data_IF_493131327833
#
_entry.id   IF_493131327833
#
_cell.length_a   1.000
_cell.length_b   1.000
_cell.length_c   1.000
_cell.angle_alpha   90.00
_cell.angle_beta   90.00
_cell.angle_gamma   90.00
#
_symmetry.space_group_name_H-M   'P 1'
#
loop_
_entity.id
_entity.type
_entity.pdbx_description
1 polymer ?
#
# COMPACT_ATOMS: atom_id res chain seq x y z
N UNK A 1 17.74 11.75 -9.17
CA UNK A 1 16.08 11.31 -8.80
C UNK A 1 15.73 9.91 -9.95
N UNK A 2 15.60 8.50 -9.25
CA UNK A 2 15.80 8.09 -10.43
C UNK A 2 14.36 7.50 -11.07
N UNK A 3 13.92 6.73 -12.22
CA UNK A 3 12.83 6.55 -12.38
C UNK A 3 12.28 4.71 -12.90
N UNK A 4 12.15 4.09 -12.58
CA UNK A 4 11.18 2.88 -13.17
C UNK A 4 10.19 3.00 -13.88
N UNK A 5 9.90 2.08 -14.94
CA UNK A 5 8.28 1.61 -16.05
C UNK A 5 8.07 1.01 -15.59
N UNK A 6 6.36 1.20 -15.49
CA UNK A 6 5.57 -0.12 -14.96
C UNK A 6 5.20 -0.69 -16.48
N UNK A 7 4.64 -1.65 -16.46
CA UNK A 7 4.51 -2.90 -17.72
C UNK A 7 3.41 -2.36 -18.90
N UNK A 8 2.48 -1.02 -18.19
CA UNK A 8 1.77 -0.33 -18.91
C UNK A 8 2.24 0.68 -19.63
N UNK A 9 3.70 1.02 -19.35
CA UNK A 9 4.45 2.20 -20.01
C UNK A 9 4.58 3.44 -19.10
N UNK A 10 3.74 3.17 -18.22
CA UNK A 10 4.21 4.98 -17.43
C UNK A 10 5.27 4.86 -16.30
N UNK A 11 5.65 5.78 -16.23
CA UNK A 11 7.11 6.23 -15.25
C UNK A 11 6.87 6.59 -13.84
N UNK A 12 7.50 6.02 -13.02
CA UNK A 12 7.25 6.44 -11.47
C UNK A 12 8.77 6.75 -11.19
N UNK A 13 8.56 7.90 -10.65
CA UNK A 13 9.76 8.54 -9.88
C UNK A 13 10.45 7.43 -8.51
N UNK A 14 11.41 7.38 -8.13
CA UNK A 14 11.95 7.02 -7.02
C UNK A 14 12.78 8.32 -6.37
N UNK A 15 11.81 9.24 -5.13
CA UNK A 15 11.98 9.99 -4.68
C UNK A 15 12.48 9.31 -3.39
N UNK A 16 11.83 8.16 -2.83
CA UNK A 16 12.26 7.46 -1.06
C UNK A 16 11.14 7.68 -1.11
N UNK A 17 10.01 8.45 -1.45
CA UNK A 17 8.48 8.19 -0.79
C UNK A 17 7.38 7.13 -1.91
N UNK A 18 7.31 6.30 -0.82
CA UNK A 18 6.27 4.73 -0.85
C UNK A 18 5.21 5.18 -1.45
N UNK A 19 4.78 6.33 -0.85
CA UNK A 19 2.93 6.86 -0.84
C UNK A 19 2.86 6.85 -2.68
N UNK A 20 4.03 7.78 -3.14
CA UNK A 20 3.98 8.15 -4.78
C UNK A 20 4.12 6.87 -5.67
N UNK A 21 4.45 6.11 -5.20
CA UNK A 21 4.83 4.93 -5.89
C UNK A 21 3.80 3.72 -6.14
N UNK A 22 3.16 4.07 -4.67
CA UNK A 22 1.52 3.28 -4.41
C UNK A 22 0.33 3.78 -5.43
N UNK A 23 0.28 5.25 -5.47
CA UNK A 23 -0.60 6.17 -6.14
C UNK A 23 0.12 5.85 -7.25
N UNK A 24 0.66 5.62 -7.79
CA UNK A 24 0.60 5.46 -9.57
C UNK A 24 0.71 3.88 -9.68
N UNK A 25 0.59 3.05 -8.72
CA UNK A 25 0.48 1.77 -9.40
C UNK A 25 -1.61 1.84 -9.14
N UNK A 26 -1.90 2.28 -8.25
CA UNK A 26 -3.42 2.53 -8.08
C UNK A 26 -3.79 2.69 -8.88
N UNK A 27 -3.43 4.17 -9.76
CA UNK A 27 -3.84 4.87 -10.54
C UNK A 27 -3.74 4.03 -12.03
N UNK A 28 -2.93 3.57 -12.00
CA UNK A 28 -2.25 2.50 -13.43
C UNK A 28 -3.35 1.19 -13.23
N UNK A 29 -3.26 0.23 -12.42
CA UNK A 29 -3.92 -0.68 -12.03
C UNK A 29 -5.45 -0.47 -11.88
N UNK A 30 -5.92 0.39 -11.36
CA UNK A 30 -7.14 0.13 -11.08
C UNK A 30 -8.12 1.83 -11.62
N UNK A 31 -7.31 2.80 -12.58
CA UNK A 31 -8.01 3.59 -12.75
C UNK A 31 -8.25 3.81 -14.80
N UNK A 32 -6.93 2.49 -15.01
CA UNK A 32 -7.08 2.16 -16.84
C UNK A 32 -7.65 1.40 -17.14
N UNK A 33 -8.07 0.48 -16.60
CA UNK A 33 -8.19 -1.00 -17.08
C UNK A 33 -9.79 -1.47 -16.39
N UNK A 34 -10.58 -0.63 -16.60
CA UNK A 34 -11.84 -1.05 -16.35
C UNK A 34 -11.95 -2.35 -15.24
N UNK A 35 -11.94 -2.46 -14.33
CA UNK A 35 -12.60 -4.02 -13.44
C UNK A 35 -12.15 -4.97 -13.73
N UNK A 36 -11.09 -5.30 -14.83
CA UNK A 36 -10.66 -6.59 -15.38
C UNK A 36 -9.22 -7.32 -14.75
N UNK A 37 -8.80 -6.35 -13.94
CA UNK A 37 -7.72 -6.44 -13.33
C UNK A 37 -7.48 -7.61 -12.29
N UNK A 38 -7.18 -8.96 -12.41
CA UNK A 38 -6.85 -9.67 -11.28
C UNK A 38 -5.95 -9.20 -9.77
N UNK A 39 -5.50 -10.53 -8.91
CA UNK A 39 -4.69 -10.10 -7.84
C UNK A 39 -3.58 -10.42 -8.23
N UNK A 40 -3.57 -11.67 -9.22
CA UNK A 40 -2.15 -12.43 -9.68
C UNK A 40 -1.41 -10.59 -10.62
N UNK A 41 -2.34 -10.05 -11.61
CA UNK A 41 -1.57 -9.35 -12.34
C UNK A 41 -1.10 -8.30 -11.79
N UNK A 42 -1.96 -7.86 -10.50
CA UNK A 42 -1.57 -6.65 -9.21
C UNK A 42 -0.01 -6.78 -8.60
N UNK A 43 -0.08 -8.75 -8.78
CA UNK A 43 1.05 -9.31 -7.48
C UNK A 43 2.65 -8.91 -8.76
N UNK A 44 2.07 -9.94 -10.06
CA UNK A 44 3.17 -9.22 -11.19
C UNK A 44 3.77 -7.97 -11.28
N UNK A 45 3.25 -7.01 -10.98
CA UNK A 45 3.33 -5.49 -11.11
C UNK A 45 3.91 -5.45 -10.13
N UNK A 46 3.83 -5.15 -9.15
CA UNK A 46 4.79 -5.12 -7.73
C UNK A 46 5.85 -5.91 -8.08
N UNK A 47 6.05 -7.18 -8.51
CA UNK A 47 7.22 -8.44 -8.48
C UNK A 47 8.12 -7.03 -9.93
N UNK A 48 7.56 -6.37 -10.92
CA UNK A 48 7.80 -6.03 -11.86
C UNK A 48 8.79 -4.59 -11.46
N UNK A 49 8.07 -3.61 -10.50
CA UNK A 49 8.55 -2.54 -9.80
C UNK A 49 10.02 -3.22 -8.88
N UNK A 50 9.91 -4.18 -8.26
CA UNK A 50 10.65 -4.32 -7.13
C UNK A 50 11.87 -4.70 -7.76
N UNK A 51 11.84 -5.87 -8.93
CA UNK A 51 12.98 -6.13 -9.79
C UNK A 51 14.03 -4.87 -10.35
N UNK A 52 13.02 -3.61 -10.41
CA UNK A 52 13.66 -2.58 -11.23
C UNK A 52 14.48 -2.00 -10.06
N UNK A 53 14.53 -1.95 -8.73
CA UNK A 53 14.90 -1.12 -7.49
C UNK A 53 16.44 -1.72 -6.87
N UNK A 54 17.26 -0.57 -6.94
CA UNK A 54 18.47 -1.18 -6.22
C UNK A 54 18.56 -1.94 -4.88
N UNK A 55 19.22 -2.21 -4.37
CA UNK A 55 19.10 -2.90 -2.85
C UNK A 55 18.91 -2.45 -1.52
N UNK A 56 19.39 -0.88 -2.15
CA UNK A 56 18.98 0.62 -1.27
C UNK A 56 17.58 0.64 -1.56
N UNK A 57 16.89 1.07 -2.46
CA UNK A 57 15.84 1.53 -2.77
C UNK A 57 14.99 0.10 -2.11
N UNK A 58 14.81 -0.71 -2.36
CA UNK A 58 14.39 -2.24 -1.89
C UNK A 58 14.53 -2.05 -0.20
N UNK A 59 15.56 -1.72 0.43
CA UNK A 59 15.32 -1.48 2.32
C UNK A 59 14.70 -0.54 2.39
N UNK A 60 14.80 0.75 2.12
CA UNK A 60 14.38 1.79 2.06
C UNK A 60 12.21 1.84 1.90
N UNK A 61 12.26 1.47 0.99
CA UNK A 61 10.20 0.99 1.18
C UNK A 61 10.15 0.01 0.95
N UNK A 62 10.42 -1.11 1.72
CA UNK A 62 10.12 -2.35 2.50
C UNK A 62 10.40 -1.44 4.12
N UNK A 63 11.68 -1.00 4.36
CA UNK A 63 11.14 -0.18 5.85
C UNK A 63 10.09 0.74 5.60
N UNK A 64 9.66 1.55 4.79
CA UNK A 64 8.51 2.40 4.71
C UNK A 64 7.00 1.61 4.89
N UNK A 65 7.26 0.62 3.85
CA UNK A 65 6.21 -0.12 3.97
C UNK A 65 5.27 -1.14 5.32
N UNK A 66 6.21 -1.65 5.93
CA UNK A 66 6.15 -1.90 6.94
C UNK A 66 5.51 -1.21 8.16
N UNK A 67 6.13 0.11 8.03
CA UNK A 67 5.73 0.94 8.94
C UNK A 67 4.11 1.70 8.52
N UNK A 68 4.28 1.35 7.65
CA UNK A 68 2.60 1.79 7.44
C UNK A 68 1.81 0.69 7.07
N UNK A 69 2.07 -0.33 7.27
CA UNK A 69 1.35 -1.79 7.64
C UNK A 69 0.98 -1.68 9.28
N UNK A 70 2.06 -1.54 9.92
CA UNK A 70 2.39 -1.55 11.57
C UNK A 70 1.47 -0.37 12.03
N UNK A 71 1.03 0.87 11.42
CA UNK A 71 0.28 2.01 11.84
C UNK A 71 -0.82 1.35 11.44
N UNK A 72 -1.35 1.03 10.53
CA UNK A 72 -2.72 0.60 10.31
C UNK A 72 -3.29 -0.47 10.96
N UNK A 73 -2.69 -1.38 11.29
CA UNK A 73 -3.13 -2.02 12.71
C UNK A 73 -3.36 -1.91 13.40
N UNK A 74 -1.85 -1.03 13.83
CA UNK A 74 -2.39 -0.41 15.66
C UNK A 74 -3.65 0.48 15.52
N UNK A 75 -3.97 1.35 14.48
CA UNK A 75 -5.16 1.81 14.39
C UNK A 75 -6.58 1.17 14.61
N UNK A 76 -6.69 0.01 13.56
CA UNK A 76 -7.78 -0.92 13.46
C UNK A 76 -7.55 -1.32 15.10
N UNK A 77 -6.91 -1.82 15.46
CA UNK A 77 -6.95 -2.52 16.65
C UNK A 77 -7.43 -1.84 17.85
N UNK A 78 -7.14 -0.41 17.70
CA UNK A 78 -7.54 0.68 18.85
C UNK A 78 -8.88 1.16 18.64
N UNK A 79 -9.52 1.11 17.26
CA UNK A 79 -10.39 1.01 16.46
C UNK A 79 -11.49 0.08 17.74
N UNK A 80 -11.01 -1.43 17.20
CA UNK A 80 -11.24 -2.52 17.71
C UNK A 80 -11.62 -2.45 19.42
N UNK A 81 -10.88 -2.21 20.10
CA UNK A 81 -10.81 -1.76 21.55
C UNK A 81 -11.97 -1.04 21.88
N UNK A 82 -12.08 0.17 21.64
CA UNK A 82 -12.97 1.36 21.66
C UNK A 82 -14.20 0.77 21.25
N UNK A 83 -14.33 0.20 20.14
CA UNK A 83 -15.71 -0.56 19.73
C UNK A 83 -16.28 -1.15 20.99
N UNK A 84 -15.02 -2.39 21.32
CA UNK A 84 -15.35 -3.05 22.69
C UNK A 84 -15.75 -2.33 23.77
N UNK A 85 -15.14 -1.12 24.36
CA UNK A 85 -15.52 -0.85 25.48
C UNK A 85 -16.63 0.17 25.31
N UNK A 86 -16.98 0.80 24.21
CA UNK A 86 -18.19 1.27 23.67
C UNK A 86 -19.45 0.53 23.79
N UNK A 87 -19.55 -0.74 23.21
CA UNK A 87 -20.75 -1.93 23.04
C UNK A 87 -20.51 -2.21 24.87
N UNK A 88 -19.95 -2.19 25.67
CA UNK A 88 -19.93 -2.46 27.28
C UNK A 88 -20.37 -1.28 27.78
N UNK A 89 -20.29 -0.30 27.30
CA UNK A 89 -20.83 0.72 27.93
C UNK A 89 -22.37 0.84 27.82
N UNK A 90 -22.94 0.47 26.26
CA UNK A 90 -24.54 0.47 26.38
C UNK A 90 -25.19 -0.72 26.89
N UNK A 91 -24.62 -1.71 27.45
CA UNK A 91 -25.39 -2.99 27.95
C UNK A 91 -25.35 -2.54 29.76
N UNK A 92 -24.57 -1.28 30.23
CA UNK A 92 -24.86 -0.86 31.30
C UNK A 92 -26.12 -0.24 31.70
N UNK A 93 -26.36 1.06 30.95
CA UNK A 93 -27.53 1.46 30.74
C UNK A 93 -29.16 1.04 30.07
N UNK A 94 -29.04 -0.43 30.32
CA UNK A 94 -30.60 -0.64 30.20
C UNK A 94 -30.65 -1.46 31.09
#
# INVERSE_FOLDING_TARGET
>A
MRTIKLTTGSNVPLDGDLLTVLEILYLELSAKRDLDHSFEDTVREIQHVIEQLTDEERRQYLSESLFLNFVSYENERLGAYMKKLGADQSTIDQ
#
